data_IF_072623579187
#
_entry.id   IF_072623579187
#
_cell.length_a   1.000
_cell.length_b   1.000
_cell.length_c   1.000
_cell.angle_alpha   90.00
_cell.angle_beta   90.00
_cell.angle_gamma   90.00
#
_symmetry.space_group_name_H-M   'P 1'
#
loop_
_entity.id
_entity.type
_entity.pdbx_description
1 polymer ?
#
# COMPACT_ATOMS: atom_id res chain seq x y z
N UNK A 1 12.13 -24.47 3.07
CA UNK A 1 11.44 -22.90 1.95
C UNK A 1 11.79 -23.33 0.72
N UNK A 2 11.99 -24.30 0.23
CA UNK A 2 12.36 -24.15 -1.23
C UNK A 2 11.83 -24.01 -2.54
N UNK A 3 10.47 -24.68 -2.43
CA UNK A 3 9.16 -24.39 -3.38
C UNK A 3 9.11 -22.78 -3.63
N UNK A 4 8.77 -21.99 -2.67
CA UNK A 4 8.41 -20.86 -2.59
C UNK A 4 9.32 -20.32 -3.15
N UNK A 5 10.77 -19.95 -2.77
CA UNK A 5 11.94 -19.54 -3.37
C UNK A 5 12.23 -20.38 -4.60
N UNK A 6 11.79 -20.75 -5.37
CA UNK A 6 12.11 -21.58 -7.09
C UNK A 6 10.95 -20.77 -7.36
N UNK A 7 9.51 -20.62 -6.95
CA UNK A 7 8.57 -20.06 -8.17
C UNK A 7 8.45 -18.27 -8.08
N UNK A 8 9.03 -17.70 -7.05
CA UNK A 8 9.10 -16.62 -6.36
C UNK A 8 9.27 -15.49 -7.46
N UNK A 9 10.73 -15.58 -8.32
CA UNK A 9 11.27 -15.28 -9.36
C UNK A 9 10.24 -14.98 -10.28
N UNK A 10 9.81 -16.04 -10.77
CA UNK A 10 8.50 -15.97 -11.90
C UNK A 10 7.17 -15.48 -11.99
N UNK A 11 6.38 -15.46 -10.50
CA UNK A 11 5.44 -15.29 -9.78
C UNK A 11 5.61 -13.47 -9.99
N UNK A 12 6.64 -12.80 -8.99
CA UNK A 12 6.44 -11.56 -9.02
C UNK A 12 6.70 -11.02 -10.48
N UNK A 13 7.24 -11.62 -11.40
CA UNK A 13 7.76 -10.94 -12.76
C UNK A 13 6.32 -10.98 -13.43
N UNK A 14 5.90 -11.85 -13.73
CA UNK A 14 4.21 -12.11 -14.31
C UNK A 14 3.47 -11.39 -13.34
N UNK A 15 2.87 -11.12 -12.05
CA UNK A 15 1.95 -10.91 -11.30
C UNK A 15 2.12 -9.86 -10.13
N UNK A 16 3.27 -8.64 -10.56
CA UNK A 16 3.89 -7.57 -9.51
C UNK A 16 4.66 -6.82 -10.72
N UNK A 17 6.06 -6.96 -11.39
CA UNK A 17 6.61 -6.45 -11.97
C UNK A 17 6.33 -6.02 -13.26
N UNK A 18 5.79 -7.15 -14.19
CA UNK A 18 5.38 -6.84 -15.71
C UNK A 18 3.92 -6.37 -16.04
N UNK A 19 3.55 -5.76 -14.87
CA UNK A 19 2.22 -4.98 -15.10
C UNK A 19 2.27 -3.51 -15.21
N UNK A 20 3.54 -2.91 -14.90
CA UNK A 20 4.13 -1.46 -15.34
C UNK A 20 2.96 -0.46 -16.41
N UNK A 21 2.57 -1.47 -17.52
CA UNK A 21 1.74 -0.80 -19.00
C UNK A 21 0.27 -0.65 -18.16
N UNK A 22 0.24 -2.63 -17.58
CA UNK A 22 -1.53 -2.87 -17.03
C UNK A 22 -2.53 -1.70 -15.86
N UNK A 23 -1.16 -1.22 -15.62
CA UNK A 23 -1.77 -0.13 -14.19
C UNK A 23 -1.14 1.49 -14.64
N UNK A 24 -0.53 1.60 -16.13
CA UNK A 24 -0.57 3.43 -16.18
C UNK A 24 -1.54 4.43 -16.44
N UNK A 25 -1.58 5.42 -16.00
CA UNK A 25 -2.94 6.27 -15.85
C UNK A 25 -3.64 6.31 -16.57
N UNK A 26 -2.86 6.47 -18.13
CA UNK A 26 -3.55 6.25 -19.69
C UNK A 26 -4.59 4.91 -19.76
N UNK A 27 -4.19 3.74 -19.37
CA UNK A 27 -5.04 2.87 -19.20
C UNK A 27 -6.19 2.75 -18.09
N UNK A 28 -6.02 2.92 -16.69
CA UNK A 28 -6.77 3.42 -15.73
C UNK A 28 -7.74 4.40 -16.26
N UNK A 29 -7.81 5.34 -17.06
CA UNK A 29 -8.77 6.11 -17.41
C UNK A 29 -9.35 5.91 -18.57
N UNK A 30 -8.55 5.45 -19.74
CA UNK A 30 -9.56 4.79 -20.61
C UNK A 30 -9.80 3.45 -20.46
N UNK A 31 -9.85 2.38 -19.37
CA UNK A 31 -10.37 1.15 -19.03
C UNK A 31 -11.57 1.83 -18.20
N UNK A 32 -11.80 3.29 -17.56
CA UNK A 32 -12.89 3.37 -16.31
C UNK A 32 -11.98 2.96 -15.06
N UNK A 33 -11.20 2.50 -14.70
CA UNK A 33 -10.35 2.00 -13.23
C UNK A 33 -10.08 2.80 -12.58
N UNK A 34 -10.49 4.20 -12.84
CA UNK A 34 -9.63 5.35 -12.06
C UNK A 34 -10.75 5.45 -10.42
N UNK A 35 -9.71 5.76 -9.56
CA UNK A 35 -10.82 6.03 -8.28
C UNK A 35 -11.35 7.01 -8.25
N UNK A 36 -13.38 6.59 -7.49
CA UNK A 36 -14.04 7.32 -8.07
C UNK A 36 -14.44 8.64 -7.60
N UNK A 37 -13.56 8.82 -6.14
CA UNK A 37 -13.72 10.32 -5.98
C UNK A 37 -12.53 10.88 -6.25
N UNK A 38 -11.44 10.19 -6.50
CA UNK A 38 -10.36 10.80 -6.50
C UNK A 38 -9.13 10.25 -7.80
N UNK A 39 -10.05 10.72 -9.43
CA UNK A 39 -9.09 10.04 -10.84
C UNK A 39 -7.64 10.40 -11.01
N UNK A 40 -7.23 11.49 -10.25
CA UNK A 40 -5.74 11.55 -10.31
C UNK A 40 -5.11 10.79 -9.20
N UNK A 41 -5.55 9.72 -9.15
CA UNK A 41 -4.95 9.07 -8.03
C UNK A 41 -4.85 7.77 -8.80
N UNK A 42 -3.05 7.52 -8.18
CA UNK A 42 -2.69 6.53 -8.98
C UNK A 42 -2.83 5.10 -8.28
N UNK A 43 -2.26 5.08 -6.76
CA UNK A 43 -2.40 4.15 -6.22
C UNK A 43 -2.96 4.23 -4.74
N UNK A 44 -3.56 3.38 -4.07
CA UNK A 44 -3.29 3.52 -2.54
C UNK A 44 -2.17 3.05 -1.66
N UNK A 45 -1.70 3.26 -0.99
CA UNK A 45 -0.61 2.57 0.03
C UNK A 45 -0.78 2.36 1.51
N UNK A 46 -1.14 1.51 2.24
CA UNK A 46 -1.26 0.87 3.43
C UNK A 46 -0.01 -0.38 4.41
N UNK A 47 -0.02 -0.23 5.08
CA UNK A 47 1.18 -1.18 6.03
C UNK A 47 0.01 -2.41 6.85
N UNK A 48 0.45 -3.35 6.59
CA UNK A 48 -0.21 -4.18 6.87
C UNK A 48 0.55 -4.67 8.35
N UNK A 49 0.32 -5.52 9.60
CA UNK A 49 0.94 -5.82 10.43
C UNK A 49 0.74 -7.24 10.29
N UNK A 50 1.82 -8.45 11.05
CA UNK A 50 1.70 -9.68 11.06
C UNK A 50 2.81 -9.53 12.71
N UNK A 51 1.84 -10.17 13.73
CA UNK A 51 2.40 -10.86 15.10
C UNK A 51 3.79 -11.38 14.69
N UNK A 52 4.62 -11.57 15.40
CA UNK A 52 5.62 -12.38 15.09
C UNK A 52 5.85 -13.28 17.09
N UNK A 53 6.64 -13.66 16.96
CA UNK A 53 7.40 -14.47 18.39
C UNK A 53 8.42 -13.32 18.37
N UNK A 54 8.35 -13.23 19.78
CA UNK A 54 9.35 -12.66 20.70
C UNK A 54 10.77 -12.70 20.23
N UNK A 55 11.47 -11.31 19.55
CA UNK A 55 12.72 -11.79 18.77
C UNK A 55 13.78 -12.24 19.53
N UNK A 56 14.55 -13.61 19.70
CA UNK A 56 15.75 -14.04 20.22
C UNK A 56 16.45 -12.93 20.25
N UNK A 57 17.52 -12.46 21.71
CA UNK A 57 17.87 -11.31 21.69
C UNK A 57 18.26 -10.44 22.98
N UNK A 58 18.70 -9.62 23.04
CA UNK A 58 19.05 -8.74 24.09
C UNK A 58 17.58 -8.02 24.06
N UNK A 59 17.28 -7.01 25.21
CA UNK A 59 16.10 -6.33 25.30
C UNK A 59 16.20 -4.89 24.36
N UNK A 60 17.20 -4.70 24.05
CA UNK A 60 17.24 -3.25 23.13
C UNK A 60 16.91 -3.41 21.72
N UNK A 61 17.46 -5.22 21.43
CA UNK A 61 17.17 -5.89 19.68
C UNK A 61 15.28 -5.96 20.16
N UNK A 62 14.74 -6.77 20.62
CA UNK A 62 13.22 -6.61 20.84
C UNK A 62 12.60 -5.57 21.19
N UNK A 63 13.04 -4.53 22.08
CA UNK A 63 12.43 -3.48 21.92
C UNK A 63 11.71 -2.87 20.52
N UNK A 64 13.09 -2.98 19.67
CA UNK A 64 12.94 -2.77 18.13
C UNK A 64 11.59 -3.30 17.44
N UNK A 65 11.11 -4.60 17.95
CA UNK A 65 9.72 -4.99 17.53
C UNK A 65 8.66 -4.51 18.34
N UNK A 66 8.09 -4.05 18.79
CA UNK A 66 7.30 -4.14 19.99
C UNK A 66 6.58 -2.24 19.07
N UNK A 67 5.42 -3.48 18.86
CA UNK A 67 3.74 -1.91 18.57
C UNK A 67 3.52 -1.50 19.60
N UNK A 68 3.36 -0.98 20.02
CA UNK A 68 2.77 0.55 21.17
C UNK A 68 1.26 0.40 20.82
N UNK A 69 1.04 0.44 19.66
CA UNK A 69 -0.97 0.56 18.87
C UNK A 69 -1.45 -1.01 19.55
N UNK A 70 -0.35 -1.68 19.62
CA UNK A 70 -1.11 -3.14 19.75
C UNK A 70 -0.45 -4.23 20.93
N UNK A 71 0.21 -3.46 21.61
CA UNK A 71 0.99 -3.68 23.11
C UNK A 71 1.69 -5.30 22.73
N UNK A 72 2.03 -5.61 21.23
CA UNK A 72 2.61 -6.66 20.92
C UNK A 72 3.66 -6.84 20.02
N UNK A 73 4.53 -7.93 19.66
CA UNK A 73 5.93 -7.82 19.00
C UNK A 73 4.94 -8.14 17.45
N UNK A 74 6.12 -7.42 16.45
CA UNK A 74 5.88 -7.59 15.07
C UNK A 74 6.62 -7.71 14.46
N UNK A 75 6.59 -8.14 12.79
CA UNK A 75 6.77 -7.79 11.82
C UNK A 75 5.83 -6.85 10.68
N UNK A 76 6.49 -5.20 11.43
CA UNK A 76 6.09 -4.80 9.45
C UNK A 76 7.04 -4.94 8.53
N UNK A 77 6.25 -4.73 7.00
CA UNK A 77 7.57 -5.29 6.34
C UNK A 77 8.83 -4.54 6.14
N UNK A 78 9.13 -3.57 7.11
CA UNK A 78 10.80 -3.20 7.22
C UNK A 78 10.83 -2.89 8.42
N UNK A 79 11.42 -3.46 9.81
CA UNK A 79 11.79 -3.07 11.09
C UNK A 79 10.43 -1.80 11.66
N UNK A 80 11.03 -1.21 13.06
CA UNK A 80 10.03 -0.27 13.75
C UNK A 80 10.14 0.89 12.95
N UNK A 81 9.66 1.31 11.91
CA UNK A 81 9.76 2.55 11.39
C UNK A 81 8.31 2.86 11.12
N UNK A 82 7.98 4.01 11.93
CA UNK A 82 6.68 4.72 11.59
C UNK A 82 6.19 4.46 9.72
N UNK A 83 5.02 4.18 9.59
CA UNK A 83 4.49 4.11 8.64
C UNK A 83 4.95 4.57 6.96
N UNK A 84 5.36 6.63 7.60
CA UNK A 84 5.91 7.39 6.36
C UNK A 84 7.43 6.28 6.55
N UNK A 85 8.58 6.19 7.41
CA UNK A 85 9.53 5.14 7.30
C UNK A 85 9.53 4.56 6.24
N UNK A 86 8.57 3.45 6.66
CA UNK A 86 8.88 2.47 5.50
C UNK A 86 8.35 3.08 3.90
N UNK A 87 7.68 4.11 3.94
CA UNK A 87 7.43 4.75 2.81
C UNK A 87 8.62 5.48 2.14
N UNK A 88 9.66 6.28 3.35
CA UNK A 88 10.79 6.79 2.92
C UNK A 88 11.52 5.71 2.28
N UNK A 89 12.08 4.57 3.27
CA UNK A 89 12.68 3.16 2.71
C UNK A 89 12.08 2.79 1.17
N UNK A 90 10.61 3.18 0.66
CA UNK A 90 11.12 2.63 -0.81
C UNK A 90 10.83 3.97 -1.67
N UNK A 91 11.01 5.53 -1.41
CA UNK A 91 10.97 6.39 -2.29
C UNK A 91 11.14 6.41 -3.29
N UNK A 92 12.13 5.52 -4.21
CA UNK A 92 12.63 5.54 -5.50
C UNK A 92 11.50 4.84 -6.30
N UNK A 93 11.00 3.41 -5.36
CA UNK A 93 9.93 3.19 -6.48
C UNK A 93 8.76 4.26 -6.40
N UNK A 94 8.41 4.80 -5.34
CA UNK A 94 7.19 5.54 -5.05
C UNK A 94 7.44 7.16 -6.25
N UNK A 95 8.51 7.47 -6.02
CA UNK A 95 8.75 8.70 -6.98
C UNK A 95 8.95 8.36 -8.53
N UNK A 96 9.23 6.99 -8.99
CA UNK A 96 9.29 6.18 -10.56
C UNK A 96 7.77 6.04 -10.88
N UNK A 97 6.96 5.29 -9.43
CA UNK A 97 5.60 4.78 -10.07
C UNK A 97 4.46 6.13 -9.90
N UNK A 98 4.48 7.13 -9.57
CA UNK A 98 4.36 8.64 -9.86
C UNK A 98 4.30 9.35 -10.67
N UNK A 99 5.66 9.40 -11.23
CA UNK A 99 5.90 10.10 -12.58
C UNK A 99 5.07 9.92 -13.46
N UNK A 100 4.34 10.77 -14.13
CA UNK A 100 3.63 10.96 -15.45
C UNK A 100 4.82 10.96 -16.71
N UNK A 101 4.03 9.67 -17.44
CA UNK A 101 4.65 9.35 -18.76
C UNK A 101 4.17 10.67 -19.64
N UNK A 102 5.24 11.47 -20.86
CA UNK A 102 4.46 11.73 -21.99
C UNK A 102 3.37 11.54 -22.47
N UNK A 103 3.11 10.60 -22.66
CA UNK A 103 1.94 10.75 -23.16
C UNK A 103 0.65 10.46 -22.42
N UNK A 104 0.26 10.69 -21.05
CA UNK A 104 -0.62 11.04 -20.24
C UNK A 104 -0.56 12.95 -19.82
N UNK A 105 0.35 13.45 -20.13
CA UNK A 105 0.33 14.90 -20.28
C UNK A 105 -1.65 15.51 -20.60
N UNK A 106 -2.42 14.48 -20.97
CA UNK A 106 -3.22 15.00 -21.63
C UNK A 106 -4.31 15.01 -20.75
N UNK A 107 -4.32 13.75 -19.79
CA UNK A 107 -5.01 13.44 -18.92
C UNK A 107 -5.31 14.54 -17.55
N UNK A 108 -6.52 14.83 -17.36
CA UNK A 108 -7.31 15.48 -16.07
C UNK A 108 -6.68 15.53 -15.11
N UNK A 109 -5.82 16.67 -14.79
CA UNK A 109 -5.07 16.59 -13.30
C UNK A 109 -5.73 17.39 -12.26
N UNK A 110 -7.11 17.70 -12.03
CA UNK A 110 -7.64 18.12 -11.33
C UNK A 110 -7.22 19.08 -10.14
N UNK A 111 -6.22 19.98 -10.79
CA UNK A 111 -6.23 21.32 -10.05
C UNK A 111 -4.39 21.65 -9.44
N UNK A 112 -3.42 20.91 -9.96
CA UNK A 112 -2.28 21.10 -10.13
C UNK A 112 -1.44 20.38 -11.29
N UNK A 113 -1.67 20.98 -11.76
CA UNK A 113 -0.93 20.74 -13.59
C UNK A 113 -0.11 20.93 -13.76
N UNK A 114 0.86 21.68 -12.58
CA UNK A 114 2.07 22.11 -12.23
C UNK A 114 2.81 21.12 -12.19
N UNK A 115 2.67 19.81 -11.58
CA UNK A 115 3.55 18.61 -11.56
C UNK A 115 3.32 17.71 -12.42
N UNK A 116 4.71 16.30 -12.52
CA UNK A 116 4.86 15.95 -13.40
C UNK A 116 4.71 14.42 -12.44
N UNK A 117 3.99 14.50 -11.44
CA UNK A 117 3.15 13.28 -11.12
C UNK A 117 1.64 13.13 -10.49
N UNK A 118 1.34 11.66 -10.62
CA UNK A 118 0.25 11.37 -10.09
C UNK A 118 0.47 11.30 -8.88
N UNK A 119 -0.99 11.59 -8.28
CA UNK A 119 -0.84 11.26 -6.69
C UNK A 119 -1.54 9.57 -5.93
N UNK A 120 -0.27 9.38 -4.55
CA UNK A 120 -0.50 8.03 -3.70
C UNK A 120 -1.85 8.48 -2.74
N UNK A 121 -2.82 7.90 -2.17
CA UNK A 121 -3.55 7.91 -1.07
C UNK A 121 -2.76 7.12 -0.28
N UNK A 122 -2.53 7.54 1.44
CA UNK A 122 -2.21 6.70 2.22
C UNK A 122 -3.34 6.95 3.22
N UNK A 123 -2.77 6.29 4.57
CA UNK A 123 -3.81 6.18 5.91
C UNK A 123 -2.93 7.76 6.34
N UNK A 124 -3.71 8.37 7.50
CA UNK A 124 -3.12 9.15 8.59
C UNK A 124 -2.06 8.89 9.45
N UNK A 125 -1.79 7.91 9.33
CA UNK A 125 0.20 7.65 9.83
C UNK A 125 0.94 8.11 8.49
N UNK A 126 0.70 8.49 7.47
CA UNK A 126 1.85 8.97 6.67
C UNK A 126 2.26 10.23 6.56
N UNK A 127 1.66 11.14 7.47
CA UNK A 127 1.78 12.38 7.37
C UNK A 127 2.88 13.05 7.15
N UNK A 128 2.99 14.17 6.33
CA UNK A 128 4.98 14.66 5.70
C UNK A 128 5.21 13.74 4.67
N UNK A 129 4.54 12.85 3.97
CA UNK A 129 5.33 12.47 2.68
C UNK A 129 4.59 12.98 1.68
N UNK A 130 3.96 14.00 1.95
CA UNK A 130 3.37 15.10 0.94
C UNK A 130 4.76 15.58 0.95
N UNK A 131 6.12 15.92 1.06
CA UNK A 131 6.87 16.77 1.11
C UNK A 131 7.64 16.30 0.41
N UNK A 132 7.46 14.62 -0.30
CA UNK A 132 8.67 14.48 -1.24
C UNK A 132 8.04 13.51 -2.37
N UNK A 133 6.81 13.67 -2.07
CA UNK A 133 5.67 13.07 -3.32
C UNK A 133 4.53 13.77 -2.77
N UNK A 134 3.73 13.99 -4.41
CA UNK A 134 2.22 14.17 -4.00
C UNK A 134 1.47 13.30 -3.67
N UNK A 135 1.14 13.40 -2.57
CA UNK A 135 0.02 12.60 -1.77
C UNK A 135 -1.17 12.84 -1.01
N UNK A 136 -2.33 12.42 -1.44
CA UNK A 136 -3.63 12.67 -0.75
C UNK A 136 -3.86 11.72 0.71
N UNK A 137 -3.69 12.40 1.73
CA UNK A 137 -3.84 11.98 3.09
C UNK A 137 -5.44 12.14 4.01
N UNK A 138 -6.00 11.71 4.80
CA UNK A 138 -7.00 12.26 5.49
C UNK A 138 -6.14 13.39 6.35
N UNK A 139 -7.21 14.44 6.81
CA UNK A 139 -6.65 15.48 7.35
C UNK A 139 -7.01 15.43 9.09
N UNK A 140 -6.13 15.51 9.62
CA UNK A 140 -5.86 15.22 11.24
C UNK A 140 -6.99 16.74 11.58
N UNK A 141 -7.77 16.37 12.68
CA UNK A 141 -8.09 17.00 13.31
C UNK A 141 -7.14 17.63 14.40
N UNK A 142 -7.45 19.12 14.66
CA UNK A 142 -6.26 20.54 15.19
C UNK A 142 -6.72 20.03 16.68
N UNK A 143 -5.42 20.34 17.09
CA UNK A 143 -5.53 20.57 18.39
C UNK A 143 -6.60 20.60 19.32
N UNK A 144 -7.76 20.12 19.60
CA UNK A 144 -8.89 21.03 21.35
C UNK A 144 -9.80 21.71 19.88
N UNK A 145 -9.40 21.32 18.10
CA UNK A 145 -10.64 21.90 17.37
C UNK A 145 -11.35 21.11 16.93
N UNK A 146 -12.56 20.76 15.87
CA UNK A 146 -13.23 20.07 14.81
C UNK A 146 -12.60 20.07 13.79
N UNK A 147 -13.26 18.96 12.95
CA UNK A 147 -12.93 19.26 11.14
C UNK A 147 -14.34 19.83 11.24
N UNK A 148 -13.45 20.68 9.77
CA UNK A 148 -15.08 21.74 9.39
C UNK A 148 -15.78 20.20 8.72
N UNK A 149 -17.61 20.59 7.87
CA UNK A 149 -17.72 19.61 6.97
C UNK A 149 -16.99 19.25 5.97
N UNK A 150 -16.66 19.95 5.19
CA UNK A 150 -15.47 19.85 4.07
C UNK A 150 -14.81 19.02 3.91
N UNK A 151 -13.81 19.30 5.29
CA UNK A 151 -13.14 18.22 6.04
C UNK A 151 -13.57 17.18 6.05
N UNK A 152 -14.90 16.33 6.61
CA UNK A 152 -15.09 15.81 7.14
C UNK A 152 -15.68 14.74 5.52
N UNK A 153 -16.17 15.50 4.35
CA UNK A 153 -16.01 15.02 3.32
C UNK A 153 -14.96 14.44 2.41
N UNK A 154 -14.26 15.38 3.06
CA UNK A 154 -12.79 15.37 2.15
C UNK A 154 -12.44 14.33 2.47
N UNK A 155 -12.33 14.12 3.49
CA UNK A 155 -11.67 12.27 4.53
C UNK A 155 -12.66 11.26 4.00
N UNK A 156 -14.33 11.16 4.01
CA UNK A 156 -14.96 10.45 3.53
C UNK A 156 -14.68 9.83 2.25
N UNK A 157 -14.44 10.71 1.18
CA UNK A 157 -14.23 10.27 -0.10
C UNK A 157 -12.43 9.64 -0.38
N UNK A 158 -11.43 10.61 0.71
CA UNK A 158 -10.19 9.43 0.51
C UNK A 158 -10.34 7.83 1.43
N UNK A 159 -11.34 8.13 2.33
CA UNK A 159 -11.45 6.82 2.82
C UNK A 159 -11.99 5.74 1.69
N UNK A 160 -13.45 5.90 1.50
CA UNK A 160 -13.86 5.17 0.20
C UNK A 160 -13.19 4.82 -1.09
N UNK A 161 -11.97 5.49 -1.78
CA UNK A 161 -11.24 5.34 -2.14
C UNK A 161 -10.25 4.22 -1.74
N UNK A 162 -9.39 4.39 -0.52
CA UNK A 162 -8.49 4.01 0.01
C UNK A 162 -8.62 2.41 0.66
N UNK A 163 -10.01 2.04 0.83
CA UNK A 163 -11.05 0.98 1.32
C UNK A 163 -9.81 0.00 0.47
N UNK A 164 -10.07 0.22 -1.32
CA UNK A 164 -9.27 -0.92 -2.03
C UNK A 164 -8.08 -1.59 -1.67
N UNK A 165 -6.94 -1.22 -0.71
CA UNK A 165 -5.85 -1.56 -0.34
C UNK A 165 -6.26 -2.30 0.51
N UNK A 166 -7.07 -1.92 1.80
CA UNK A 166 -7.40 -3.02 2.80
C UNK A 166 -8.46 -4.29 2.44
N UNK A 167 -9.74 -3.89 1.40
CA UNK A 167 -9.62 -5.09 0.51
C UNK A 167 -8.43 -6.05 0.05
N UNK A 168 -7.49 -5.42 -0.59
CA UNK A 168 -6.36 -6.34 -0.97
C UNK A 168 -6.11 -7.25 0.06
N UNK A 169 -5.71 -6.33 1.52
CA UNK A 169 -4.96 -7.12 2.39
C UNK A 169 -6.10 -7.85 3.06
N UNK A 170 -7.17 -7.96 3.34
CA UNK A 170 -8.13 -8.60 3.52
C UNK A 170 -8.81 -9.59 2.53
N UNK A 171 -8.18 -9.44 1.17
CA UNK A 171 -8.07 -10.75 0.41
C UNK A 171 -7.21 -11.53 1.28
N UNK A 172 -6.17 -11.67 0.97
CA UNK A 172 -4.64 -11.98 1.22
C UNK A 172 -4.75 -12.75 2.51
N UNK A 173 -5.30 -12.18 3.32
CA UNK A 173 -5.59 -12.83 4.81
C UNK A 173 -6.49 -13.93 4.56
N UNK A 174 -7.18 -13.59 3.85
CA UNK A 174 -8.44 -15.28 3.99
C UNK A 174 -8.78 -15.95 3.07
N UNK A 175 -7.24 -15.64 2.05
CA UNK A 175 -6.80 -16.95 1.07
C UNK A 175 -5.36 -17.49 1.18
N UNK A 176 -5.06 -16.72 2.38
CA UNK A 176 -3.78 -17.68 3.27
C UNK A 176 -3.69 -18.10 4.39
N UNK A 177 -3.89 -18.63 5.23
CA UNK A 177 -3.59 -19.18 6.84
C UNK A 177 -2.26 -18.39 7.74
N UNK A 178 -1.24 -18.15 6.44
CA UNK A 178 0.08 -17.95 6.79
C UNK A 178 -0.16 -16.81 8.00
N UNK A 179 -0.68 -15.94 7.33
CA UNK A 179 -0.98 -14.50 7.58
C UNK A 179 -2.22 -14.06 8.76
N UNK A 180 -3.04 -15.45 8.98
CA UNK A 180 -3.94 -15.15 10.37
C UNK A 180 -3.36 -15.53 11.60
N UNK A 181 -2.52 -15.86 11.44
CA UNK A 181 -1.14 -16.78 12.65
C UNK A 181 -0.14 -15.45 13.13
N UNK A 182 0.83 -16.04 14.13
CA UNK A 182 2.04 -15.34 14.29
C UNK A 182 3.48 -15.68 13.31
N UNK A 183 3.58 -15.50 13.46
CA UNK A 183 4.91 -15.57 11.79
C UNK A 183 5.90 -16.38 13.22
N UNK A 184 6.29 -17.60 12.46
CA UNK A 184 7.26 -18.32 13.41
C UNK A 184 8.94 -18.11 12.94
N UNK A 185 8.62 -17.93 11.65
CA UNK A 185 9.99 -18.30 10.78
C UNK A 185 10.94 -17.25 11.08
N UNK A 186 12.03 -17.49 10.14
CA UNK A 186 13.07 -16.71 10.26
C UNK A 186 12.97 -15.12 8.92
N UNK A 187 13.27 -14.05 9.13
CA UNK A 187 13.09 -13.60 8.27
C UNK A 187 13.22 -13.12 7.21
N UNK A 188 14.25 -13.63 6.61
CA UNK A 188 15.06 -13.85 5.62
C UNK A 188 14.58 -14.79 4.36
N UNK A 189 13.30 -15.61 4.63
CA UNK A 189 12.01 -15.52 4.35
C UNK A 189 10.77 -15.10 4.54
N UNK A 190 10.39 -14.00 5.15
CA UNK A 190 9.29 -12.88 5.41
C UNK A 190 8.47 -12.58 4.07
N UNK A 191 9.47 -11.38 3.66
CA UNK A 191 9.03 -10.86 2.13
C UNK A 191 8.92 -12.09 0.86
N UNK A 192 10.41 -12.91 1.33
CA UNK A 192 9.55 -14.03 0.00
C UNK A 192 8.15 -14.85 -0.19
N UNK A 193 7.82 -14.93 1.28
CA UNK A 193 6.16 -15.55 1.25
C UNK A 193 5.08 -14.27 1.22
N UNK A 194 5.75 -13.24 1.85
CA UNK A 194 4.52 -12.14 1.78
C UNK A 194 4.55 -11.75 0.25
N UNK A 195 5.88 -11.57 -0.36
CA UNK A 195 5.52 -10.93 -2.21
C UNK A 195 5.06 -12.07 -2.90
N UNK A 196 4.91 -13.81 -2.24
CA UNK A 196 4.44 -14.79 -3.08
C UNK A 196 2.74 -14.80 -3.09
N UNK A 197 2.79 -14.72 -1.60
CA UNK A 197 1.34 -14.82 -1.55
C UNK A 197 0.59 -13.74 -1.99
N UNK A 198 1.01 -12.07 -2.12
CA UNK A 198 0.67 -10.81 -2.72
C UNK A 198 0.65 -11.14 -4.31
N UNK A 199 1.44 -11.78 -4.95
CA UNK A 199 1.46 -11.89 -6.62
C UNK A 199 0.08 -13.47 -6.95
N UNK A 200 0.12 -14.12 -5.73
CA UNK A 200 -1.46 -15.22 -6.18
C UNK A 200 -1.99 -14.23 -5.72
N UNK A 201 -2.26 -13.46 -4.93
CA UNK A 201 -3.76 -12.99 -4.41
C UNK A 201 -3.89 -11.69 -5.83
N UNK A 202 -3.30 -10.90 -6.92
CA UNK A 202 -3.34 -10.50 -7.37
C UNK A 202 -3.88 -11.75 -8.83
N UNK A 203 -3.09 -12.65 -8.98
CA UNK A 203 -3.72 -13.76 -9.97
C UNK A 203 -5.76 -13.70 -9.62
N UNK A 204 -6.06 -14.31 -8.09
CA UNK A 204 -7.60 -14.30 -7.73
C UNK A 204 -8.34 -13.31 -8.09
N UNK A 205 -7.46 -11.89 -7.86
CA UNK A 205 -8.19 -10.49 -7.39
C UNK A 205 -8.76 -10.28 -9.18
N UNK A 206 -7.94 -10.79 -10.84
CA UNK A 206 -8.01 -10.49 -11.94
C UNK A 206 -9.50 -12.26 -12.23
N UNK A 207 -9.46 -13.27 -11.19
CA UNK A 207 -10.50 -14.13 -11.39
C UNK A 207 -11.31 -13.29 -10.63
N UNK A 208 -11.76 -12.42 -9.82
CA UNK A 208 -12.53 -12.41 -8.77
C UNK A 208 -11.97 -11.16 -8.02
N UNK A 209 -13.06 -10.66 -8.99
CA UNK A 209 -12.74 -8.66 -8.54
C UNK A 209 -13.15 -8.03 -7.10
N UNK A 210 -12.34 -7.17 -7.23
CA UNK A 210 -12.33 -6.68 -5.04
C UNK A 210 -13.94 -5.79 -5.05
N UNK A 211 -14.35 -5.38 -6.01
CA UNK A 211 -15.51 -4.47 -6.20
C UNK A 211 -16.32 -5.64 -7.06
N UNK A 212 -17.79 -5.14 -7.31
CA UNK A 212 -18.91 -5.67 -8.62
C UNK A 212 -18.29 -4.75 -9.71
N UNK A 213 -18.23 -3.44 -9.17
CA UNK A 213 -17.72 -2.93 -10.94
C UNK A 213 -16.31 -2.94 -11.27
N UNK A 214 -15.22 -3.73 -10.62
CA UNK A 214 -14.04 -4.08 -11.14
C UNK A 214 -14.23 -5.19 -11.97
N UNK A 215 -15.21 -6.04 -12.65
CA UNK A 215 -15.62 -6.75 -13.41
C UNK A 215 -15.96 -6.80 -14.69
#
# INVERSE_FOLDING_TARGET
MSFAKALHPFLLRKYVTTDGEWYSMALLTTSGHQFANLPFVHYATDVTFQQTNVPLGSYAESKTYFSGKHSQYAIKSKFPVSDKAIFDDNLEFHVSALSKKATEDRIADHGDEGTNQWAVIADKGYQGIQRVVRAVLPKKKPAGGILTLEDVRSNDSIASDRVIVENVFGRMKKLWAVWGEAYPWSRANYDVLFQTCMALTNVHIRLHPLRADDG
#
